data_IF_733800410295
#
_entry.id   IF_733800410295
#
_cell.length_a   1.000
_cell.length_b   1.000
_cell.length_c   1.000
_cell.angle_alpha   90.00
_cell.angle_beta   90.00
_cell.angle_gamma   90.00
#
_symmetry.space_group_name_H-M   'P 1'
#
loop_
_entity.id
_entity.type
_entity.pdbx_description
1 polymer ?
#
# COMPACT_ATOMS: atom_id res chain seq x y z
N UNK A 1 6.70 16.15 0.18
CA UNK A 1 7.54 14.78 0.90
C UNK A 1 6.56 15.18 2.09
N UNK A 2 5.86 14.30 2.83
CA UNK A 2 5.10 14.47 4.25
C UNK A 2 5.78 14.19 5.22
N UNK A 3 6.77 12.77 5.23
CA UNK A 3 7.57 12.55 6.00
C UNK A 3 8.62 13.33 6.72
N UNK A 4 8.91 13.55 8.02
CA UNK A 4 9.82 14.15 8.48
C UNK A 4 10.46 12.94 9.59
N UNK A 5 11.60 13.16 9.60
CA UNK A 5 12.76 12.35 10.46
C UNK A 5 13.58 13.21 11.66
N UNK A 6 14.00 12.84 13.07
CA UNK A 6 14.57 13.35 14.03
C UNK A 6 15.22 12.50 14.31
N UNK A 7 16.54 12.65 13.80
CA UNK A 7 17.81 12.13 14.86
C UNK A 7 17.85 12.19 16.07
N UNK A 8 17.29 11.05 17.64
CA UNK A 8 17.64 11.18 18.65
C UNK A 8 18.59 11.11 19.24
N UNK A 9 20.05 11.00 18.93
CA UNK A 9 21.29 10.85 18.91
C UNK A 9 22.40 12.60 19.04
N UNK A 10 21.54 13.31 18.09
CA UNK A 10 22.48 14.41 17.40
C UNK A 10 21.33 15.64 17.73
N UNK A 11 19.90 15.61 17.56
CA UNK A 11 18.82 16.59 17.13
C UNK A 11 18.81 17.19 15.72
N UNK A 12 19.85 16.61 14.80
CA UNK A 12 19.37 16.50 13.48
C UNK A 12 17.76 16.19 13.10
N UNK A 13 17.17 17.17 11.72
CA UNK A 13 15.72 16.43 11.61
C UNK A 13 15.90 17.20 9.68
N UNK A 14 14.82 16.15 9.47
CA UNK A 14 15.09 16.34 7.84
C UNK A 14 13.73 15.74 7.48
N UNK A 15 13.56 15.85 6.02
CA UNK A 15 12.54 15.50 5.05
C UNK A 15 12.74 13.87 4.60
N UNK A 16 11.91 12.76 4.61
CA UNK A 16 11.87 11.52 4.00
C UNK A 16 12.31 10.25 4.94
N UNK A 17 12.45 9.31 4.19
CA UNK A 17 13.05 8.32 4.78
C UNK A 17 14.32 7.88 5.05
N UNK A 18 14.97 8.03 6.16
CA UNK A 18 16.39 7.75 6.18
C UNK A 18 16.79 6.33 7.47
N UNK A 19 17.44 5.40 7.12
CA UNK A 19 18.12 4.58 8.00
C UNK A 19 19.14 4.76 8.82
N UNK A 20 20.02 5.59 9.04
CA UNK A 20 20.94 5.99 9.52
C UNK A 20 20.74 7.58 9.36
N UNK A 21 21.29 8.60 10.43
CA UNK A 21 21.56 9.52 10.09
C UNK A 21 22.36 10.30 9.62
N UNK A 22 22.08 11.44 8.81
CA UNK A 22 22.59 11.61 7.64
C UNK A 22 23.89 12.73 8.06
N UNK A 23 23.82 13.13 9.53
CA UNK A 23 24.32 13.98 10.05
C UNK A 23 25.86 13.18 10.88
N UNK A 24 25.06 12.27 11.65
CA UNK A 24 25.99 11.50 12.99
C UNK A 24 26.06 9.67 12.36
N UNK A 25 25.38 9.77 11.57
CA UNK A 25 25.10 7.83 11.36
C UNK A 25 24.50 7.52 12.64
N UNK A 26 24.00 7.96 13.39
CA UNK A 26 23.09 7.47 14.28
C UNK A 26 22.13 6.52 13.83
N UNK A 27 21.42 5.53 14.78
CA UNK A 27 20.80 4.77 14.14
C UNK A 27 19.36 4.50 14.49
N UNK A 28 19.55 5.79 16.01
CA UNK A 28 18.07 6.15 16.48
C UNK A 28 17.27 7.39 16.12
N UNK A 29 16.49 7.27 14.58
CA UNK A 29 15.11 7.56 13.99
C UNK A 29 14.19 7.55 14.59
N UNK A 30 13.64 8.77 15.24
CA UNK A 30 12.07 9.07 15.30
C UNK A 30 12.09 9.23 13.79
N UNK A 31 9.99 9.04 13.74
CA UNK A 31 9.55 9.67 12.35
C UNK A 31 8.27 9.92 12.72
N UNK A 32 8.35 11.18 11.92
CA UNK A 32 6.91 11.88 11.59
C UNK A 32 6.03 11.06 10.55
N UNK A 33 5.20 10.74 10.70
CA UNK A 33 4.41 9.91 9.58
C UNK A 33 2.95 10.91 8.86
N UNK A 34 3.11 11.48 7.59
CA UNK A 34 1.64 12.10 7.73
C UNK A 34 1.51 11.46 6.15
N UNK A 35 -0.07 11.50 6.37
CA UNK A 35 -0.45 11.20 5.02
C UNK A 35 -1.29 11.99 4.08
N UNK A 36 -0.78 11.51 2.66
CA UNK A 36 -1.51 12.81 1.65
C UNK A 36 -2.07 12.15 0.93
N UNK A 37 -3.08 12.54 -0.06
CA UNK A 37 -3.83 11.68 -1.09
C UNK A 37 -3.13 11.07 -2.14
N UNK A 38 -1.84 10.90 -2.39
CA UNK A 38 -0.50 10.39 -2.81
C UNK A 38 -0.40 8.89 -2.37
N UNK A 39 -0.33 8.51 -0.95
CA UNK A 39 0.05 7.74 -0.29
C UNK A 39 -1.13 6.76 0.24
N UNK A 40 -2.67 7.57 -0.12
CA UNK A 40 -3.76 6.96 -0.10
C UNK A 40 -3.70 6.03 -1.35
N UNK A 41 -3.49 6.85 -2.48
CA UNK A 41 -3.52 5.93 -3.81
C UNK A 41 -2.24 4.71 -3.97
N UNK A 42 -1.41 5.10 -3.94
CA UNK A 42 -0.37 4.29 -3.58
C UNK A 42 -0.49 2.75 -2.45
N UNK A 43 -2.19 3.08 -1.74
CA UNK A 43 -1.88 1.93 -0.68
C UNK A 43 -3.77 1.10 -1.64
N UNK A 44 -4.33 2.05 -1.93
CA UNK A 44 -5.49 1.81 -3.19
C UNK A 44 -5.14 0.50 -4.22
N UNK A 45 -3.61 0.82 -4.99
CA UNK A 45 -3.63 0.33 -6.16
C UNK A 45 -2.73 -0.59 -5.49
N UNK A 46 -1.88 -0.53 -4.55
CA UNK A 46 -1.82 -2.21 -4.09
C UNK A 46 -2.84 -2.95 -3.32
N UNK A 47 -3.87 -2.66 -2.84
CA UNK A 47 -5.48 -3.27 -2.74
C UNK A 47 -6.01 -3.58 -3.98
N UNK A 48 -5.73 -2.65 -5.03
CA UNK A 48 -6.52 -3.58 -6.41
C UNK A 48 -5.86 -4.87 -6.86
N UNK A 49 -4.30 -4.36 -6.88
CA UNK A 49 -3.26 -5.93 -7.12
C UNK A 49 -3.84 -7.26 -5.93
N UNK A 50 -3.76 -6.69 -5.42
CA UNK A 50 -4.50 -7.93 -4.14
C UNK A 50 -5.87 -8.30 -4.67
N UNK A 51 -6.79 -7.59 -4.66
CA UNK A 51 -7.74 -8.11 -5.62
C UNK A 51 -7.89 -8.64 -6.71
N UNK A 52 -7.06 -8.38 -7.47
CA UNK A 52 -7.04 -9.13 -9.32
C UNK A 52 -6.23 -10.95 -8.68
N UNK A 53 -5.57 -10.89 -7.16
CA UNK A 53 -5.02 -12.17 -6.99
C UNK A 53 -6.52 -12.95 -6.73
N UNK A 54 -6.89 -12.70 -5.62
CA UNK A 54 -8.09 -12.92 -4.58
C UNK A 54 -8.97 -13.81 -6.04
N UNK A 55 -9.07 -12.70 -7.17
CA UNK A 55 -10.18 -13.07 -7.74
C UNK A 55 -10.14 -13.96 -8.88
N UNK A 56 -9.16 -13.75 -9.32
CA UNK A 56 -8.42 -14.59 -11.10
C UNK A 56 -7.79 -15.50 -10.54
N UNK A 57 -7.12 -15.62 -9.77
CA UNK A 57 -5.94 -17.00 -9.12
C UNK A 57 -7.14 -17.86 -8.07
N UNK A 58 -7.12 -16.89 -7.21
CA UNK A 58 -8.03 -17.99 -5.81
C UNK A 58 -9.82 -18.00 -6.26
N UNK A 59 -10.21 -17.69 -7.22
CA UNK A 59 -11.43 -17.73 -7.93
C UNK A 59 -12.55 -17.36 -6.52
N UNK A 60 -12.27 -15.86 -5.94
CA UNK A 60 -13.33 -15.41 -4.73
C UNK A 60 -14.28 -14.82 -5.53
N UNK A 61 -15.28 -14.83 -5.33
CA UNK A 61 -16.38 -13.79 -5.85
C UNK A 61 -16.04 -12.07 -5.26
N UNK A 62 -16.53 -11.01 -5.91
CA UNK A 62 -16.59 -9.90 -5.32
C UNK A 62 -17.46 -10.21 -4.26
N UNK A 63 -18.47 -10.82 -3.63
CA UNK A 63 -19.38 -10.41 -2.48
C UNK A 63 -18.89 -11.27 -1.31
N UNK A 64 -17.54 -11.87 -1.53
CA UNK A 64 -16.86 -12.36 -0.29
C UNK A 64 -16.23 -11.36 -0.02
N UNK A 65 -15.49 -10.70 -0.57
CA UNK A 65 -14.79 -9.35 -0.71
C UNK A 65 -14.92 -8.41 0.02
N UNK A 66 -14.64 -8.22 1.33
CA UNK A 66 -15.24 -7.02 2.28
C UNK A 66 -13.78 -5.84 2.17
N UNK A 67 -13.94 -4.53 1.72
CA UNK A 67 -12.80 -3.46 1.39
C UNK A 67 -13.18 -2.50 2.53
N UNK A 68 -12.61 -2.21 3.24
CA UNK A 68 -12.38 -1.69 4.35
C UNK A 68 -10.93 -0.31 3.86
N UNK A 69 -11.63 0.86 3.52
CA UNK A 69 -10.34 2.18 4.32
C UNK A 69 -10.29 2.13 5.37
N UNK A 70 -8.81 1.98 5.91
CA UNK A 70 -8.91 1.48 7.60
C UNK A 70 -8.91 2.97 8.17
N UNK A 71 -9.24 3.86 7.74
CA UNK A 71 -9.27 5.34 8.45
C UNK A 71 -7.93 5.94 8.27
N UNK A 72 -6.56 5.61 7.81
CA UNK A 72 -5.38 6.00 8.10
C UNK A 72 -4.18 5.71 7.07
N UNK A 73 -3.86 4.70 6.69
CA UNK A 73 -2.60 4.75 5.97
C UNK A 73 -3.02 3.33 4.89
N UNK A 74 -4.28 2.86 5.00
CA UNK A 74 -4.15 1.81 3.84
C UNK A 74 -6.20 1.22 4.14
N UNK A 75 -5.60 -0.35 3.39
CA UNK A 75 -6.81 -0.52 3.16
C UNK A 75 -6.79 -1.91 4.05
N UNK A 76 -7.74 -2.41 4.42
CA UNK A 76 -8.11 -3.88 4.90
C UNK A 76 -9.05 -4.67 4.33
N UNK A 77 -8.62 -5.93 3.14
CA UNK A 77 -9.49 -6.86 2.49
C UNK A 77 -9.90 -8.05 3.61
N UNK A 78 -11.07 -8.05 3.59
CA UNK A 78 -11.71 -9.57 4.19
C UNK A 78 -12.22 -10.52 3.46
N UNK A 79 -12.05 -11.31 3.59
CA UNK A 79 -12.50 -12.57 3.11
C UNK A 79 -13.78 -13.72 3.50
N UNK A 80 -14.78 -13.39 3.37
CA UNK A 80 -15.49 -14.06 4.32
C UNK A 80 -16.14 -15.34 2.95
N UNK A 81 -15.60 -16.08 3.02
CA UNK A 81 -15.12 -17.65 2.11
C UNK A 81 -15.43 -18.95 3.21
N UNK A 82 -15.99 -20.04 3.12
CA UNK A 82 -15.99 -21.51 3.80
C UNK A 82 -14.77 -22.24 3.52
N UNK A 83 -14.57 -21.67 2.00
CA UNK A 83 -13.02 -22.15 2.03
C UNK A 83 -11.96 -21.83 2.59
N UNK A 84 -11.77 -20.41 3.45
CA UNK A 84 -10.83 -19.57 4.02
C UNK A 84 -10.44 -19.73 5.19
N UNK A 85 -11.78 -19.87 5.88
CA UNK A 85 -12.30 -20.24 7.38
C UNK A 85 -11.49 -20.63 8.09
N UNK A 86 -10.88 -21.86 7.75
CA UNK A 86 -10.69 -23.05 8.80
C UNK A 86 -9.17 -23.27 8.30
N UNK A 87 -8.67 -22.27 7.35
CA UNK A 87 -7.05 -22.42 7.00
C UNK A 87 -6.08 -21.90 8.30
N UNK A 88 -4.99 -22.67 8.46
CA UNK A 88 -4.05 -22.94 9.35
C UNK A 88 -2.89 -21.39 9.04
N UNK A 89 -2.13 -20.81 10.12
CA UNK A 89 -1.09 -20.00 9.91
C UNK A 89 -0.24 -20.26 8.61
N UNK A 90 -0.21 -21.63 8.62
CA UNK A 90 1.21 -22.12 7.35
C UNK A 90 0.35 -22.03 6.09
N UNK A 91 -1.15 -22.27 5.71
CA UNK A 91 -1.97 -22.08 5.01
C UNK A 91 -2.25 -20.63 4.56
N UNK A 92 -1.93 -20.10 5.13
CA UNK A 92 -2.48 -18.42 5.22
C UNK A 92 -0.75 -17.92 5.14
N UNK A 93 -0.23 -18.15 5.14
CA UNK A 93 1.48 -17.93 5.00
C UNK A 93 1.55 -18.21 3.36
N UNK A 94 1.26 -19.55 3.40
CA UNK A 94 1.30 -19.67 1.68
C UNK A 94 0.77 -18.64 0.59
N UNK A 95 -0.23 -18.29 1.14
CA UNK A 95 -1.22 -17.42 0.28
C UNK A 95 -0.69 -16.04 0.27
N UNK A 96 0.14 -15.56 1.59
CA UNK A 96 0.88 -14.35 1.68
C UNK A 96 2.09 -14.39 0.64
N UNK A 97 3.04 -15.57 0.81
CA UNK A 97 3.72 -15.36 -0.61
C UNK A 97 3.55 -15.84 -1.46
N UNK A 98 2.81 -16.51 -2.01
CA UNK A 98 1.79 -16.58 -3.50
C UNK A 98 1.73 -15.00 -3.99
N UNK A 99 0.84 -14.32 -2.86
CA UNK A 99 0.25 -12.79 -3.79
C UNK A 99 1.77 -11.64 -3.84
N UNK A 100 2.85 -12.13 -3.15
CA UNK A 100 4.09 -11.25 -2.97
C UNK A 100 4.75 -12.30 -3.64
N UNK A 101 4.71 -13.41 -4.53
CA UNK A 101 5.82 -14.18 -5.32
C UNK A 101 6.82 -14.39 -4.83
N UNK A 102 7.23 -14.72 -3.45
CA UNK A 102 7.71 -14.90 -2.60
C UNK A 102 7.62 -16.55 -3.59
N UNK A 103 9.73 -17.26 -3.76
CA UNK A 103 9.84 -18.74 -4.04
C UNK A 103 9.35 -18.86 -5.50
N UNK A 104 9.13 -17.73 -6.39
CA UNK A 104 9.27 -18.18 -7.85
C UNK A 104 10.54 -18.54 -8.63
N UNK A 105 10.47 -19.98 -9.52
CA UNK A 105 11.86 -20.23 -9.63
C UNK A 105 11.95 -20.04 -11.18
N UNK A 106 12.45 -19.64 -12.38
CA UNK A 106 12.75 -19.36 -13.41
C UNK A 106 13.09 -21.05 -13.99
N UNK A 107 13.24 -21.82 -13.19
CA UNK A 107 13.42 -23.24 -13.67
C UNK A 107 12.13 -23.61 -13.98
N UNK A 108 11.20 -23.29 -13.89
CA UNK A 108 9.69 -23.68 -13.87
C UNK A 108 8.79 -22.92 -14.87
N UNK A 109 9.35 -21.47 -15.18
CA UNK A 109 8.77 -20.50 -15.93
C UNK A 109 9.50 -20.47 -17.29
N UNK A 110 10.60 -20.57 -17.67
CA UNK A 110 11.51 -20.46 -18.79
C UNK A 110 11.83 -21.53 -19.29
N UNK A 111 11.64 -22.06 -20.70
CA UNK A 111 12.50 -23.15 -21.43
C UNK A 111 13.54 -22.94 -22.25
N UNK A 112 14.29 -23.65 -22.44
CA UNK A 112 15.70 -23.68 -23.03
C UNK A 112 15.41 -23.23 -24.24
N UNK A 113 15.98 -22.25 -24.95
CA UNK A 113 15.56 -22.16 -26.54
C UNK A 113 16.97 -22.38 -27.16
N UNK A 114 17.64 -21.76 -28.58
CA UNK A 114 18.61 -22.28 -29.24
C UNK A 114 19.87 -21.87 -28.39
N UNK A 115 21.09 -22.40 -28.04
CA UNK A 115 22.22 -22.01 -27.66
C UNK A 115 22.18 -21.75 -26.06
N UNK A 116 22.02 -20.55 -25.63
CA UNK A 116 22.26 -20.20 -24.09
C UNK A 116 21.26 -19.18 -24.06
N UNK A 117 20.26 -19.52 -24.71
CA UNK A 117 18.87 -18.51 -24.69
C UNK A 117 18.01 -19.38 -24.23
N UNK A 118 16.70 -18.46 -23.78
CA UNK A 118 15.43 -19.24 -23.35
C UNK A 118 14.02 -18.05 -23.08
N UNK A 119 13.19 -18.66 -23.49
CA UNK A 119 12.19 -18.43 -23.46
C UNK A 119 10.94 -18.86 -22.51
N UNK A 120 10.15 -17.97 -22.22
CA UNK A 120 9.03 -18.23 -21.56
C UNK A 120 8.64 -19.95 -21.87
N UNK A 121 7.64 -20.19 -20.99
CA UNK A 121 7.19 -21.72 -20.99
C UNK A 121 5.48 -21.55 -21.78
N UNK A 122 5.35 -20.36 -20.90
CA UNK A 122 3.72 -20.23 -21.01
C UNK A 122 3.38 -18.97 -21.53
N UNK A 123 2.50 -18.07 -22.44
CA UNK A 123 2.29 -16.95 -22.32
C UNK A 123 1.94 -16.13 -22.10
N UNK A 124 1.25 -14.91 -21.99
CA UNK A 124 0.30 -14.00 -21.78
C UNK A 124 -0.99 -14.18 -21.13
N UNK A 125 -1.58 -16.01 -21.29
CA UNK A 125 -2.91 -16.25 -21.54
C UNK A 125 -2.65 -17.55 -20.50
N UNK A 126 -1.78 -18.13 -19.78
CA UNK A 126 -1.78 -18.67 -18.84
C UNK A 126 -2.32 -18.13 -17.49
N UNK A 127 -2.75 -18.99 -16.43
CA UNK A 127 -3.00 -18.51 -15.25
C UNK A 127 -1.30 -17.75 -13.96
N UNK A 128 -1.97 -16.91 -13.16
CA UNK A 128 -1.40 -16.36 -12.51
C UNK A 128 0.04 -15.97 -12.73
N UNK A 129 1.07 -16.37 -11.37
CA UNK A 129 2.39 -15.75 -11.98
C UNK A 129 2.73 -15.62 -13.74
N UNK A 130 2.46 -16.79 -14.16
CA UNK A 130 2.90 -16.74 -15.13
C UNK A 130 2.78 -15.72 -16.53
N UNK A 131 1.05 -15.42 -16.38
CA UNK A 131 0.73 -14.27 -17.28
C UNK A 131 1.73 -13.05 -16.82
N UNK A 132 1.13 -12.57 -15.44
CA UNK A 132 2.04 -11.36 -15.02
C UNK A 132 3.67 -11.41 -15.32
N UNK A 133 4.15 -12.69 -15.28
CA UNK A 133 5.60 -12.68 -15.67
C UNK A 133 5.52 -11.97 -17.79
N UNK A 134 4.84 -12.73 -18.15
CA UNK A 134 5.29 -12.88 -19.53
C UNK A 134 3.94 -11.43 -19.85
N UNK A 135 3.51 -10.54 -19.06
CA UNK A 135 2.79 -9.27 -19.27
C UNK A 135 3.97 -8.36 -19.36
N UNK A 136 4.36 -8.70 -18.49
CA UNK A 136 6.33 -7.51 -17.48
C UNK A 136 6.80 -7.44 -18.63
N UNK A 137 7.87 -8.65 -19.00
CA UNK A 137 8.60 -8.99 -20.26
C UNK A 137 7.76 -8.33 -21.65
N UNK A 138 6.83 -8.57 -21.83
CA UNK A 138 6.68 -7.75 -23.35
C UNK A 138 6.68 -6.31 -23.23
N UNK A 139 6.22 -5.97 -22.33
CA UNK A 139 6.06 -4.42 -21.72
C UNK A 139 7.13 -3.74 -21.65
N UNK A 140 8.75 -4.49 -20.76
CA UNK A 140 9.84 -3.85 -20.68
C UNK A 140 10.74 -4.13 -21.77
N UNK A 141 10.53 -4.87 -22.84
CA UNK A 141 11.23 -5.17 -24.40
C UNK A 141 10.09 -4.42 -25.17
N UNK A 142 9.08 -3.61 -24.87
CA UNK A 142 8.78 -2.93 -26.06
C UNK A 142 8.41 -3.71 -27.33
N UNK A 143 8.34 -5.21 -27.08
CA UNK A 143 7.73 -6.11 -28.16
C UNK A 143 5.93 -6.79 -28.07
N UNK A 144 5.63 -6.87 -29.39
CA UNK A 144 4.05 -6.85 -29.51
C UNK A 144 4.09 -8.24 -30.11
N UNK A 145 3.65 -9.12 -29.09
CA UNK A 145 2.86 -10.86 -29.99
C UNK A 145 4.73 -11.32 -30.52
N UNK A 146 4.78 -12.69 -30.41
CA UNK A 146 6.27 -12.91 -30.85
C UNK A 146 6.53 -13.85 -29.87
N UNK A 147 7.62 -15.12 -30.05
CA UNK A 147 8.28 -15.91 -29.20
C UNK A 147 9.30 -14.99 -28.47
N UNK A 148 9.38 -14.64 -26.98
CA UNK A 148 10.76 -13.49 -26.47
C UNK A 148 11.50 -14.54 -26.82
N UNK A 149 12.94 -14.46 -26.72
CA UNK A 149 14.09 -15.50 -26.79
C UNK A 149 14.97 -14.40 -26.27
N UNK A 150 15.68 -14.58 -24.80
CA UNK A 150 16.86 -14.01 -24.28
C UNK A 150 17.76 -14.71 -23.56
N UNK A 151 18.50 -14.47 -22.42
CA UNK A 151 19.89 -14.70 -22.02
C UNK A 151 19.19 -14.94 -20.45
N UNK A 152 19.66 -16.13 -20.11
CA UNK A 152 19.11 -16.16 -19.01
C UNK A 152 19.03 -15.21 -17.53
N UNK A 153 20.40 -14.60 -17.68
CA UNK A 153 20.95 -13.02 -16.87
C UNK A 153 19.55 -11.81 -17.12
N UNK A 154 19.34 -11.92 -18.52
CA UNK A 154 18.06 -10.91 -18.60
C UNK A 154 17.16 -11.30 -18.18
N UNK A 155 16.68 -12.52 -18.30
CA UNK A 155 15.34 -13.30 -17.79
C UNK A 155 15.24 -12.84 -15.82
N UNK A 156 16.16 -13.71 -15.18
CA UNK A 156 15.84 -13.47 -13.78
C UNK A 156 15.57 -12.21 -13.48
N UNK A 157 16.34 -11.05 -14.48
CA UNK A 157 16.42 -9.62 -14.23
C UNK A 157 14.78 -9.40 -14.09
N UNK A 158 14.38 -10.03 -15.51
CA UNK A 158 12.96 -9.39 -15.68
C UNK A 158 11.88 -10.22 -14.74
N UNK A 159 12.25 -11.47 -14.63
CA UNK A 159 11.22 -12.13 -13.53
C UNK A 159 11.17 -11.40 -11.98
N UNK A 160 12.50 -10.73 -11.57
CA UNK A 160 12.25 -10.07 -9.95
C UNK A 160 11.67 -8.68 -10.38
N UNK A 161 12.12 -7.89 -11.57
CA UNK A 161 11.38 -6.93 -11.81
C UNK A 161 9.80 -6.95 -11.79
N UNK A 162 9.25 -8.33 -12.88
CA UNK A 162 7.71 -8.57 -12.69
C UNK A 162 7.20 -8.78 -11.04
N UNK A 163 7.94 -9.76 -10.24
CA UNK A 163 7.70 -10.23 -8.89
C UNK A 163 8.03 -8.77 -8.30
N UNK A 164 8.33 -7.85 -8.50
CA UNK A 164 8.48 -5.89 -7.96
C UNK A 164 7.22 -5.38 -7.84
N UNK A 165 6.87 -5.38 -9.34
CA UNK A 165 5.80 -5.10 -10.17
C UNK A 165 4.48 -5.33 -9.43
N UNK A 166 4.25 -6.38 -9.73
CA UNK A 166 2.78 -7.68 -9.59
C UNK A 166 2.92 -8.21 -8.58
N UNK A 167 3.63 -8.14 -7.66
CA UNK A 167 3.21 -8.68 -6.22
C UNK A 167 2.42 -7.51 -5.21
N UNK A 168 1.82 -8.44 -4.78
CA UNK A 168 0.86 -7.15 -3.82
C UNK A 168 1.88 -6.93 -2.65
N UNK A 169 1.77 -5.47 -2.05
CA UNK A 169 2.25 -5.33 -0.54
C UNK A 169 1.15 -5.40 0.32
N UNK A 170 1.30 -6.70 1.28
CA UNK A 170 0.68 -7.14 2.66
C UNK A 170 1.49 -7.49 3.61
N UNK A 171 1.02 -7.04 5.12
CA UNK A 171 1.68 -7.29 6.32
C UNK A 171 1.27 -9.04 6.26
N UNK A 172 1.87 -9.35 6.49
CA UNK A 172 1.86 -10.92 6.68
C UNK A 172 1.65 -11.31 7.65
N UNK A 173 1.52 -10.43 8.66
CA UNK A 173 1.22 -10.59 10.47
C UNK A 173 -0.31 -10.58 10.69
N UNK A 174 -1.09 -9.85 9.60
CA UNK A 174 -2.16 -9.66 9.79
C UNK A 174 -3.25 -10.98 9.26
N UNK A 175 -2.49 -11.20 8.50
CA UNK A 175 -3.13 -12.05 7.35
C UNK A 175 -2.46 -13.99 8.03
N UNK A 176 -1.59 -13.53 8.78
CA UNK A 176 -1.14 -15.35 9.23
C UNK A 176 -1.76 -15.54 10.38
N UNK A 177 -2.21 -14.49 11.11
CA UNK A 177 -2.73 -14.28 12.63
C UNK A 177 -4.24 -14.73 12.67
N UNK A 178 -4.66 -16.10 13.19
CA UNK A 178 -6.35 -16.41 13.01
C UNK A 178 -6.87 -16.15 14.19
N UNK A 179 -6.48 -15.16 14.99
CA UNK A 179 -7.21 -14.46 15.92
C UNK A 179 -6.86 -12.53 15.97
N UNK A 180 -6.90 -12.38 14.87
CA UNK A 180 -6.59 -10.87 14.98
C UNK A 180 -7.81 -10.06 15.16
N UNK A 181 -8.09 -8.82 16.03
CA UNK A 181 -8.89 -7.79 15.81
C UNK A 181 -9.29 -7.02 14.95
N UNK A 182 -10.28 -7.15 14.23
CA UNK A 182 -10.96 -6.29 13.27
C UNK A 182 -11.53 -5.06 13.66
N UNK A 183 -10.60 -4.10 13.19
CA UNK A 183 -11.91 -2.69 12.96
C UNK A 183 -12.86 -2.68 12.70
N UNK A 184 -13.77 -2.32 13.49
CA UNK A 184 -15.31 -2.24 13.17
C UNK A 184 -15.64 -0.92 11.79
N UNK A 185 -16.33 -1.33 10.80
CA UNK A 185 -16.58 -0.28 9.34
C UNK A 185 -17.51 0.55 10.06
N UNK A 186 -18.04 2.09 9.46
CA UNK A 186 -17.68 2.95 10.00
C UNK A 186 -17.53 3.77 11.17
N UNK A 187 -16.48 3.03 11.72
CA UNK A 187 -15.94 3.73 13.33
C UNK A 187 -15.08 4.93 13.07
N UNK A 188 -14.27 5.64 13.81
CA UNK A 188 -13.54 6.93 13.68
C UNK A 188 -12.00 6.14 13.79
N UNK A 189 -11.20 6.26 13.32
CA UNK A 189 -10.04 5.99 13.75
C UNK A 189 -9.15 6.98 14.39
N UNK A 190 -8.92 6.21 15.64
CA UNK A 190 -8.61 7.64 16.84
C UNK A 190 -7.33 8.52 16.18
N UNK A 191 -6.29 7.66 15.41
CA UNK A 191 -5.11 8.55 15.21
C UNK A 191 -5.14 9.83 14.09
N UNK A 192 -6.53 9.55 13.30
CA UNK A 192 -6.85 10.50 12.39
C UNK A 192 -7.97 11.06 12.11
N UNK A 193 -9.22 10.75 13.30
CA UNK A 193 -10.58 11.11 12.87
C UNK A 193 -11.05 10.62 11.74
N UNK A 194 -10.33 10.29 10.89
CA UNK A 194 -11.73 9.66 9.95
C UNK A 194 -11.91 8.61 9.92
N UNK A 195 -13.21 8.31 9.28
CA UNK A 195 -14.00 6.95 9.29
C UNK A 195 -13.24 6.08 8.97
N UNK A 196 -13.49 4.40 9.44
CA UNK A 196 -13.16 3.00 8.19
C UNK A 196 -14.28 2.96 7.59
N UNK A 197 -13.81 3.41 6.72
CA UNK A 197 -15.10 3.98 5.11
C UNK A 197 -15.13 2.73 4.41
N UNK A 198 -16.34 1.64 4.40
CA UNK A 198 -16.27 0.20 3.66
C UNK A 198 -16.07 0.87 1.90
N UNK A 199 -15.85 0.34 1.38
CA UNK A 199 -15.41 0.70 -0.40
C UNK A 199 -15.96 -0.55 -0.94
N UNK A 200 -16.45 -0.16 -2.06
CA UNK A 200 -16.77 -1.80 -3.42
C UNK A 200 -15.44 -1.27 -4.32
N UNK A 201 -15.09 -2.27 -5.44
CA UNK A 201 -14.47 -2.58 -5.76
C UNK A 201 -14.13 -1.36 -7.15
N UNK A 202 -15.39 -0.90 -7.37
CA UNK A 202 -15.95 0.10 -8.36
C UNK A 202 -15.34 1.61 -8.14
N UNK A 203 -15.73 1.60 -6.62
CA UNK A 203 -14.99 2.99 -5.84
C UNK A 203 -13.29 3.00 -5.60
N UNK A 204 -12.83 1.88 -5.72
CA UNK A 204 -11.27 2.20 -5.45
C UNK A 204 -10.52 2.33 -7.25
N UNK A 205 -11.29 2.08 -7.92
CA UNK A 205 -10.88 2.38 -9.75
C UNK A 205 -11.02 4.23 -9.77
N UNK A 206 -12.01 4.68 -8.89
CA UNK A 206 -12.69 5.95 -9.45
C UNK A 206 -12.57 6.96 -8.26
N UNK A 207 -12.86 6.50 -6.93
CA UNK A 207 -13.05 7.33 -5.43
C UNK A 207 -12.43 8.36 -5.29
N UNK A 208 -12.77 9.50 -4.67
CA UNK A 208 -11.88 9.85 -3.56
C UNK A 208 -11.89 9.56 -2.55
N UNK A 209 -11.42 8.64 -1.95
CA UNK A 209 -11.53 7.58 -0.96
C UNK A 209 -11.32 8.67 0.30
N UNK A 210 -10.86 9.85 0.35
CA UNK A 210 -10.36 10.93 1.65
C UNK A 210 -12.28 11.01 1.62
N UNK A 211 -12.94 11.45 0.92
CA UNK A 211 -13.98 12.47 1.13
C UNK A 211 -15.35 11.26 1.40
N UNK A 212 -14.91 10.22 1.40
CA UNK A 212 -15.91 9.15 1.92
C UNK A 212 -15.60 8.95 3.44
N UNK A 213 -14.46 9.21 3.50
CA UNK A 213 -13.55 8.64 4.85
C UNK A 213 -13.72 10.13 6.14
N UNK A 214 -13.48 11.40 5.25
CA UNK A 214 -14.41 12.47 6.20
C UNK A 214 -15.56 12.67 6.93
N UNK A 215 -15.39 13.00 8.16
CA UNK A 215 -16.44 13.39 9.18
C UNK A 215 -16.60 14.40 9.12
N UNK A 216 -15.45 15.01 10.04
CA UNK A 216 -16.17 16.50 10.60
C UNK A 216 -16.03 17.69 9.43
N UNK A 217 -16.69 17.55 8.28
CA UNK A 217 -16.83 18.30 7.23
C UNK A 217 -17.49 19.46 6.82
N UNK A 218 -18.16 19.74 8.01
CA UNK A 218 -18.39 21.19 8.67
C UNK A 218 -17.46 22.10 9.23
N UNK A 219 -17.81 23.38 9.74
CA UNK A 219 -17.24 24.57 10.37
C UNK A 219 -15.72 24.12 10.10
N UNK A 220 -15.00 25.23 10.78
CA UNK A 220 -13.76 25.42 10.63
C UNK A 220 -12.96 25.95 12.06
N UNK A 221 -11.49 25.43 12.17
CA UNK A 221 -10.97 25.84 13.23
C UNK A 221 -9.36 26.72 12.86
N UNK A 222 -9.47 27.92 13.52
CA UNK A 222 -7.93 28.35 13.85
C UNK A 222 -7.06 27.87 14.78
N UNK A 223 -5.84 27.27 13.99
CA UNK A 223 -5.10 26.55 14.38
C UNK A 223 -3.75 27.06 14.48
N UNK A 224 -2.85 27.30 15.64
CA UNK A 224 -1.75 27.39 15.11
C UNK A 224 -0.50 26.34 15.56
N UNK A 225 0.25 25.97 14.49
CA UNK A 225 1.02 24.69 13.98
C UNK A 225 2.19 25.15 13.84
N UNK A 226 3.24 24.47 14.25
CA UNK A 226 4.85 24.42 14.59
C UNK A 226 4.94 23.43 13.46
N UNK A 227 5.93 23.79 12.70
CA UNK A 227 6.53 23.10 11.70
C UNK A 227 5.52 22.13 10.70
N UNK A 228 4.47 21.98 10.80
CA UNK A 228 3.62 21.49 9.94
C UNK A 228 3.96 20.02 8.64
N UNK A 229 3.29 19.03 8.44
CA UNK A 229 3.96 18.55 7.37
C UNK A 229 3.45 19.62 6.14
N UNK A 230 4.57 19.67 4.79
CA UNK A 230 4.38 20.69 3.60
C UNK A 230 2.44 20.26 2.94
N UNK A 231 2.42 18.91 3.14
CA UNK A 231 1.29 18.23 2.56
C UNK A 231 0.82 16.83 3.29
N UNK A 232 -0.39 16.98 3.68
CA UNK A 232 -1.51 16.53 4.43
C UNK A 232 -3.04 16.50 4.28
N UNK A 233 -3.38 15.04 3.73
CA UNK A 233 -4.75 14.68 3.51
C UNK A 233 -4.69 15.23 2.15
N UNK A 234 -5.53 16.07 1.36
CA UNK A 234 -5.90 17.39 0.71
C UNK A 234 -5.55 18.22 0.51
N UNK A 235 -4.50 19.14 1.12
CA UNK A 235 -4.03 20.29 1.60
C UNK A 235 -2.63 20.33 1.80
N UNK A 236 -2.28 21.24 1.61
CA UNK A 236 -0.88 22.10 1.48
C UNK A 236 -0.47 22.85 2.67
N UNK A 237 0.59 22.93 3.76
CA UNK A 237 0.72 23.38 4.81
C UNK A 237 1.84 24.16 5.36
N UNK A 238 1.71 25.77 5.60
CA UNK A 238 2.37 26.33 6.58
C UNK A 238 2.69 26.39 7.70
N UNK A 239 4.11 26.75 8.09
CA UNK A 239 3.52 27.23 9.94
C UNK A 239 2.89 28.86 10.17
N UNK A 240 2.34 28.50 11.07
CA UNK A 240 2.03 29.89 11.19
C UNK A 240 0.15 29.33 12.05
N UNK A 241 -0.35 30.82 12.27
CA UNK A 241 -2.14 30.80 12.19
C UNK A 241 -2.81 30.07 11.55
N UNK A 242 -3.59 28.92 11.21
CA UNK A 242 -3.83 28.62 10.07
C UNK A 242 -5.79 28.35 9.96
N UNK A 243 -6.40 28.63 9.23
CA UNK A 243 -7.95 28.88 9.34
C UNK A 243 -8.18 26.96 8.74
N UNK A 244 -8.75 26.29 9.26
CA UNK A 244 -8.25 25.10 8.51
C UNK A 244 -9.87 24.33 8.71
N UNK A 245 -10.34 23.87 7.87
CA UNK A 245 -11.79 22.64 7.70
C UNK A 245 -11.61 21.81 9.17
N UNK A 246 -12.39 21.59 9.21
CA UNK A 246 -12.77 21.31 11.25
C UNK A 246 -11.69 19.58 11.16
N UNK A 247 -12.10 18.66 9.74
CA UNK A 247 -11.35 17.63 10.15
C UNK A 247 -10.03 17.53 9.42
N UNK A 248 -9.34 18.22 8.89
CA UNK A 248 -8.11 18.46 8.92
C UNK A 248 -7.39 18.85 10.51
N UNK A 249 -7.91 19.92 10.75
CA UNK A 249 -7.57 20.38 12.36
C UNK A 249 -8.02 19.19 13.34
N UNK A 250 -8.94 18.75 13.57
CA UNK A 250 -9.10 17.23 14.03
C UNK A 250 -7.89 16.41 13.89
N UNK A 251 -7.72 16.18 12.08
CA UNK A 251 -6.29 14.86 12.02
C UNK A 251 -5.06 15.35 12.67
N UNK A 252 -4.59 17.00 12.20
CA UNK A 252 -3.45 17.36 12.85
C UNK A 252 -2.98 16.86 14.60
N UNK A 253 -4.05 17.46 15.13
CA UNK A 253 -4.35 17.51 16.81
C UNK A 253 -3.85 15.48 16.64
N UNK A 254 -5.03 14.99 16.27
CA UNK A 254 -4.87 12.98 16.85
C UNK A 254 -3.58 12.31 16.09
N UNK A 255 -3.07 13.10 15.27
CA UNK A 255 -2.03 12.32 14.69
C UNK A 255 -0.57 13.41 15.23
N UNK A 256 -0.51 14.22 16.08
CA UNK A 256 0.14 14.20 16.93
C UNK A 256 0.91 15.65 16.44
N UNK A 257 0.98 16.61 15.45
CA UNK A 257 0.80 17.75 15.24
C UNK A 257 1.17 18.52 16.36
N UNK A 258 2.50 19.33 15.87
CA UNK A 258 3.20 20.46 17.40
C UNK A 258 1.92 21.58 17.31
N UNK A 259 0.64 21.31 17.77
CA UNK A 259 -0.65 22.28 18.15
C UNK A 259 -0.34 23.25 19.37
N UNK A 260 -0.15 24.56 19.06
CA UNK A 260 0.16 25.57 20.26
C UNK A 260 -1.09 26.14 20.62
N UNK A 261 -2.02 26.36 19.37
CA UNK A 261 -3.97 26.45 20.03
C UNK A 261 -4.51 25.89 18.99
N UNK A 262 -5.62 25.56 19.63
CA UNK A 262 -6.92 25.34 18.60
C UNK A 262 -8.18 25.71 18.79
N UNK A 263 -8.68 26.84 18.22
CA UNK A 263 -9.89 27.46 18.65
C UNK A 263 -11.15 27.07 17.39
N UNK A 264 -11.92 26.46 17.65
CA UNK A 264 -13.56 25.94 17.23
C UNK A 264 -13.92 27.47 16.37
N UNK A 265 -14.66 28.00 15.78
CA UNK A 265 -15.29 29.22 15.03
C UNK A 265 -16.74 28.48 15.12
#
# INVERSE_FOLDING_TARGET
>A
MHDRWICRSCGAVGWGVVDKCPKCGGESIEREVWVCETCINVARDETLKLLDFLEHDFGLSPDELHITFSGHRGFHVHVESEAVVELSQDARREIVDYVKGVGLDYRFILAKARGRSYRLRYGSSAPGWFSRIARWAYVEVEEVGGELTLSLSKWKRLIDLARKREGAVVDERVTIDTRRLIRLPNTLHGKSGLRVAPMKLQELESAEVLEKAKVFTHGYARVKVRNPPRRVLDLELESGILELPLYLAVYLVLNGADVESFEFE
#
